data_IF_331049286919
#
_entry.id   IF_331049286919
#
_cell.length_a   1.000
_cell.length_b   1.000
_cell.length_c   1.000
_cell.angle_alpha   90.00
_cell.angle_beta   90.00
_cell.angle_gamma   90.00
#
_symmetry.space_group_name_H-M   'P 1'
#
loop_
_entity.id
_entity.type
_entity.pdbx_description
1 polymer ?
#
# COMPACT_ATOMS: atom_id res chain seq x y z
N UNK A 1 16.82 -58.10 47.06
CA UNK A 1 16.62 -56.74 47.18
C UNK A 1 16.46 -56.58 45.85
N UNK A 2 15.09 -56.09 45.43
CA UNK A 2 15.36 -55.94 44.03
C UNK A 2 14.61 -54.14 44.03
N UNK A 3 15.93 -53.59 43.00
CA UNK A 3 15.83 -52.00 42.81
C UNK A 3 15.37 -51.77 41.15
N UNK A 4 14.66 -50.86 41.49
CA UNK A 4 13.64 -50.54 40.15
C UNK A 4 14.06 -49.74 39.66
N UNK A 5 14.48 -49.91 38.56
CA UNK A 5 15.45 -48.94 37.44
C UNK A 5 14.40 -47.94 37.18
N UNK A 6 13.84 -46.94 37.44
CA UNK A 6 12.79 -45.99 36.55
C UNK A 6 13.46 -44.61 35.74
N UNK A 7 13.47 -45.77 34.46
CA UNK A 7 14.00 -44.51 33.10
C UNK A 7 13.27 -43.64 32.75
N UNK A 8 13.23 -42.46 33.09
CA UNK A 8 12.32 -41.51 32.49
C UNK A 8 13.30 -40.63 31.49
N UNK A 9 12.13 -41.26 30.23
CA UNK A 9 12.43 -40.54 28.86
C UNK A 9 12.30 -39.38 28.84
N UNK A 10 13.39 -38.27 28.57
CA UNK A 10 13.22 -36.70 28.64
C UNK A 10 12.76 -36.82 27.10
N UNK A 11 11.53 -36.19 26.57
CA UNK A 11 10.51 -36.32 25.86
C UNK A 11 11.04 -34.68 25.74
N UNK A 12 12.44 -34.18 24.78
CA UNK A 12 12.66 -33.52 23.81
C UNK A 12 11.12 -32.68 22.88
N UNK A 13 10.30 -31.98 24.16
CA UNK A 13 9.15 -31.28 22.96
C UNK A 13 10.21 -30.56 22.05
N UNK A 14 9.98 -30.08 20.54
CA UNK A 14 10.60 -29.21 20.08
C UNK A 14 9.75 -28.32 20.46
N UNK A 15 10.36 -26.87 20.72
CA UNK A 15 9.80 -25.79 21.23
C UNK A 15 9.34 -25.35 19.35
N UNK A 16 8.55 -25.51 18.64
CA UNK A 16 7.77 -24.66 17.89
C UNK A 16 7.89 -23.09 18.40
N UNK A 17 8.92 -22.60 17.83
CA UNK A 17 8.91 -21.03 17.42
C UNK A 17 8.00 -20.85 16.22
N UNK A 18 6.48 -20.51 17.20
CA UNK A 18 5.89 -19.75 16.42
C UNK A 18 6.25 -18.60 15.32
N UNK A 19 6.83 -18.87 14.70
CA UNK A 19 7.10 -16.93 13.70
C UNK A 19 5.68 -16.49 13.37
N UNK A 20 5.25 -15.74 14.25
CA UNK A 20 4.05 -15.05 14.26
C UNK A 20 5.19 -14.04 12.67
N UNK A 21 4.65 -14.23 11.66
CA UNK A 21 4.45 -13.32 10.57
C UNK A 21 3.73 -12.15 10.96
N UNK A 22 4.12 -10.95 11.47
CA UNK A 22 4.18 -9.53 11.38
C UNK A 22 3.63 -8.85 10.20
N UNK A 23 2.17 -9.76 9.77
CA UNK A 23 0.85 -9.66 8.79
C UNK A 23 0.88 -7.86 8.04
N UNK A 24 1.64 -7.13 8.74
CA UNK A 24 1.27 -5.38 8.84
C UNK A 24 2.41 -5.09 8.24
N UNK A 25 2.91 -5.63 6.67
CA UNK A 25 4.25 -4.99 6.31
C UNK A 25 3.43 -3.48 5.38
N UNK A 26 2.10 -3.46 5.00
CA UNK A 26 1.67 -2.32 4.11
C UNK A 26 0.50 -1.54 4.75
N UNK A 27 0.50 -0.65 5.07
CA UNK A 27 -0.52 -0.07 5.50
C UNK A 27 -1.05 0.66 4.45
N UNK A 28 -2.59 1.07 4.56
CA UNK A 28 -3.25 1.93 3.85
C UNK A 28 -3.79 2.89 5.10
N UNK A 29 -3.53 4.32 5.01
CA UNK A 29 -4.47 4.99 5.88
C UNK A 29 -5.04 6.19 5.48
N UNK A 30 -5.84 6.57 5.83
CA UNK A 30 -6.45 8.20 5.32
C UNK A 30 -6.09 9.08 5.81
N UNK A 31 -5.47 10.11 5.15
CA UNK A 31 -5.14 11.28 5.94
C UNK A 31 -6.04 12.09 5.60
N UNK A 32 -6.69 11.77 7.11
CA UNK A 32 -7.95 12.26 7.73
C UNK A 32 -7.90 13.84 8.35
N UNK A 33 -8.20 14.90 7.73
CA UNK A 33 -8.38 16.22 8.23
C UNK A 33 -8.82 16.31 9.80
N UNK A 34 -8.58 16.39 10.77
CA UNK A 34 -8.96 15.96 12.64
C UNK A 34 -10.16 16.96 12.51
N UNK A 35 -10.75 18.15 11.09
CA UNK A 35 -11.28 18.93 12.16
C UNK A 35 -13.13 18.30 12.10
N UNK A 36 -13.12 17.62 11.20
CA UNK A 36 -14.96 17.71 11.04
C UNK A 36 -15.06 16.56 11.45
N UNK A 37 -16.09 16.73 12.70
CA UNK A 37 -16.80 15.43 13.78
C UNK A 37 -18.22 15.24 13.28
N UNK A 38 -18.70 16.03 12.60
CA UNK A 38 -20.24 15.71 11.46
C UNK A 38 -19.96 15.21 10.34
N UNK A 39 -19.56 14.23 10.42
CA UNK A 39 -19.60 13.59 8.71
C UNK A 39 -19.64 12.20 8.89
N UNK A 40 -20.29 11.44 8.11
CA UNK A 40 -19.74 9.50 7.66
C UNK A 40 -18.83 9.37 6.55
N UNK A 41 -18.09 8.73 7.15
CA UNK A 41 -17.06 8.44 6.58
C UNK A 41 -17.12 6.75 6.06
N UNK A 42 -17.13 6.31 4.84
CA UNK A 42 -17.18 4.57 3.96
C UNK A 42 -15.97 5.31 3.22
N UNK A 43 -15.01 3.68 2.85
CA UNK A 43 -14.04 3.70 2.24
C UNK A 43 -14.19 2.14 2.03
N UNK A 44 -13.73 1.99 0.84
CA UNK A 44 -13.84 1.12 0.12
C UNK A 44 -12.17 0.57 -0.86
N UNK A 45 -11.21 -0.46 -0.20
CA UNK A 45 -10.16 -0.98 -1.18
C UNK A 45 -9.79 -2.24 -1.22
N UNK A 46 -9.36 -2.51 -2.26
CA UNK A 46 -8.20 -3.62 -2.64
C UNK A 46 -7.00 -3.24 -3.19
N UNK A 47 -6.22 -2.50 -2.87
CA UNK A 47 -4.87 -1.87 -2.87
C UNK A 47 -4.33 -2.97 -2.26
N UNK A 48 -4.45 -3.23 -1.20
CA UNK A 48 -3.08 -4.12 -0.55
C UNK A 48 -3.86 -5.94 -0.58
N UNK A 49 -4.61 -5.94 -1.17
CA UNK A 49 -4.97 -6.97 -1.29
C UNK A 49 -4.50 -8.18 -2.61
N UNK A 50 -4.50 -7.57 -3.85
CA UNK A 50 -4.28 -7.71 -4.88
C UNK A 50 -2.26 -8.01 -4.68
N UNK A 51 -1.79 -7.40 -4.44
CA UNK A 51 0.01 -7.39 -4.24
C UNK A 51 0.12 -8.79 -3.13
N UNK A 52 -0.80 -9.14 -2.35
CA UNK A 52 -0.12 -10.63 -1.88
C UNK A 52 -0.79 -11.33 -2.30
N UNK A 53 -1.60 -11.82 -3.53
CA UNK A 53 -2.00 -12.92 -4.50
C UNK A 53 -1.27 -13.57 -5.61
N UNK A 54 0.28 -12.87 -5.66
CA UNK A 54 0.69 -13.32 -7.37
C UNK A 54 -0.44 -12.85 -8.68
N UNK A 55 -0.92 -12.35 -8.38
CA UNK A 55 -2.70 -11.75 -9.64
C UNK A 55 -1.60 -11.77 -10.60
N UNK A 56 -1.29 -12.66 -11.74
CA UNK A 56 -1.45 -12.20 -12.92
C UNK A 56 -1.87 -11.63 -13.91
N UNK A 57 -1.28 -10.14 -13.65
CA UNK A 57 -1.98 -9.14 -14.35
C UNK A 57 -1.98 -9.23 -15.85
N UNK A 58 -3.18 -9.41 -16.49
CA UNK A 58 -3.43 -10.25 -17.72
C UNK A 58 -4.09 -9.56 -18.81
N UNK A 59 -3.61 -7.91 -18.38
CA UNK A 59 -3.82 -6.97 -19.53
C UNK A 59 -3.09 -6.61 -20.42
N UNK A 60 -2.94 -6.53 -21.53
CA UNK A 60 -2.18 -6.13 -22.95
C UNK A 60 -2.16 -4.92 -23.16
N UNK A 61 -3.25 -4.61 -22.91
CA UNK A 61 -4.06 -2.99 -23.90
C UNK A 61 -3.35 -1.74 -22.47
N UNK A 62 -2.80 -1.07 -22.76
CA UNK A 62 -2.39 0.60 -21.91
C UNK A 62 -4.13 1.12 -21.56
N UNK A 63 -4.33 1.49 -20.63
CA UNK A 63 -5.33 1.86 -19.91
C UNK A 63 -5.35 2.82 -18.93
N UNK A 64 -6.04 3.89 -18.99
CA UNK A 64 -5.65 5.57 -18.24
C UNK A 64 -6.40 4.38 -16.98
N UNK A 65 -5.73 5.49 -15.53
CA UNK A 65 -6.47 5.24 -14.29
C UNK A 65 -7.53 6.11 -14.36
N UNK A 66 -8.25 5.67 -13.91
CA UNK A 66 -10.09 6.55 -13.92
C UNK A 66 -9.86 7.41 -12.38
N UNK A 67 -10.27 8.47 -12.70
CA UNK A 67 -10.51 9.24 -10.90
C UNK A 67 -11.63 9.96 -11.14
N UNK A 68 -12.26 9.66 -9.56
CA UNK A 68 -13.62 10.54 -9.53
C UNK A 68 -13.08 11.65 -7.99
N UNK A 69 -12.88 12.91 -8.13
CA UNK A 69 -12.79 14.03 -7.30
C UNK A 69 -13.68 14.99 -6.99
N UNK A 70 -15.31 14.47 -6.93
CA UNK A 70 -16.31 15.49 -6.48
C UNK A 70 -16.32 16.01 -5.09
N UNK A 71 -16.90 17.10 -5.28
CA UNK A 71 -16.77 17.71 -4.07
C UNK A 71 -17.84 18.93 -4.15
N UNK A 72 -19.21 18.22 -3.14
CA UNK A 72 -20.43 19.27 -3.63
C UNK A 72 -21.51 19.55 -2.29
N UNK A 73 -21.48 20.60 -2.71
CA UNK A 73 -22.58 21.32 -1.46
C UNK A 73 -23.96 20.67 -2.05
N UNK A 74 -25.10 20.04 -0.76
CA UNK A 74 -25.93 19.57 -1.60
C UNK A 74 -27.00 20.03 -0.28
N UNK A 75 -26.97 21.24 0.44
CA UNK A 75 -27.92 21.77 1.80
C UNK A 75 -29.45 21.66 1.15
N UNK A 76 -29.55 21.95 -0.20
CA UNK A 76 -30.78 22.93 -0.55
C UNK A 76 -31.16 21.72 -1.21
N UNK A 77 -30.90 20.28 -1.32
CA UNK A 77 -31.37 18.88 -1.81
C UNK A 77 -32.12 18.62 -0.42
N UNK A 78 -32.02 18.56 1.04
CA UNK A 78 -32.34 18.22 1.72
C UNK A 78 -32.10 16.50 1.75
N UNK A 79 -31.39 16.17 1.31
CA UNK A 79 -31.29 14.94 1.38
C UNK A 79 -30.17 14.50 3.25
N UNK A 80 -30.94 12.69 3.55
CA UNK A 80 -30.10 12.56 4.98
C UNK A 80 -28.57 11.84 4.31
N UNK A 81 -27.48 11.52 4.86
CA UNK A 81 -26.26 11.42 4.68
C UNK A 81 -26.87 9.68 4.15
N UNK A 82 -27.39 8.59 4.62
CA UNK A 82 -27.81 7.61 4.23
C UNK A 82 -28.73 7.54 2.78
N UNK A 83 -29.29 8.37 2.36
CA UNK A 83 -30.08 8.50 0.50
C UNK A 83 -28.50 8.78 0.18
N UNK A 84 -27.79 9.70 0.52
CA UNK A 84 -26.65 10.34 -0.27
C UNK A 84 -25.79 8.62 -0.64
N UNK A 85 -25.45 8.08 0.61
CA UNK A 85 -24.81 6.80 0.31
C UNK A 85 -25.47 5.91 -0.52
N UNK A 86 -26.57 5.48 -0.37
CA UNK A 86 -26.95 4.46 -1.22
C UNK A 86 -27.35 5.23 -3.14
N UNK A 87 -27.47 6.71 -3.33
CA UNK A 87 -27.36 6.95 -4.88
C UNK A 87 -25.76 6.87 -4.95
N UNK A 88 -24.90 6.67 -4.36
CA UNK A 88 -23.33 6.43 -4.61
C UNK A 88 -23.40 5.37 -4.18
N UNK A 89 -23.67 4.63 -3.59
CA UNK A 89 -23.54 2.86 -3.71
C UNK A 89 -23.77 2.10 -5.39
N UNK A 90 -25.02 2.63 -5.93
CA UNK A 90 -26.10 1.95 -6.88
C UNK A 90 -24.97 2.95 -8.31
N UNK A 91 -24.27 3.50 -8.19
CA UNK A 91 -23.60 4.39 -9.42
C UNK A 91 -22.56 4.04 -9.37
N UNK A 92 -21.39 3.50 -7.98
CA UNK A 92 -20.14 3.71 -8.13
C UNK A 92 -19.85 2.08 -7.69
N UNK A 93 -20.60 2.11 -6.27
CA UNK A 93 -19.61 0.76 -5.48
C UNK A 93 -20.03 -0.05 -5.85
N UNK A 94 -21.64 -0.85 -6.35
CA UNK A 94 -21.89 -1.66 -6.83
C UNK A 94 -20.81 -2.02 -7.91
N UNK A 95 -20.73 -1.05 -9.06
CA UNK A 95 -20.22 -1.60 -10.11
C UNK A 95 -18.45 -1.30 -9.97
N UNK A 96 -17.48 -1.05 -9.37
CA UNK A 96 -16.38 -0.70 -9.31
C UNK A 96 -16.18 -1.89 -8.20
N UNK A 97 -16.46 -2.18 -6.61
CA UNK A 97 -16.64 -2.84 -5.71
C UNK A 97 -15.96 -4.18 -6.30
N UNK A 98 -15.34 -4.69 -7.16
CA UNK A 98 -15.06 -6.22 -7.56
C UNK A 98 -13.79 -6.52 -7.80
N UNK A 99 -13.33 -7.37 -7.89
CA UNK A 99 -12.46 -8.22 -8.91
C UNK A 99 -11.64 -7.98 -10.35
N UNK A 100 -13.13 -7.30 -10.76
CA UNK A 100 -12.69 -6.45 -12.26
C UNK A 100 -11.70 -5.51 -12.01
N UNK A 101 -11.36 -4.72 -11.19
CA UNK A 101 -11.01 -3.49 -10.51
C UNK A 101 -9.99 -3.48 -9.58
N UNK A 102 -8.70 -2.62 -9.63
CA UNK A 102 -7.69 -2.29 -8.25
C UNK A 102 -8.46 -0.70 -8.17
N UNK A 103 -8.87 -0.84 -6.88
CA UNK A 103 -9.59 0.35 -6.35
C UNK A 103 -9.45 0.83 -5.05
N UNK A 104 -9.66 2.50 -4.53
CA UNK A 104 -9.46 3.03 -3.72
C UNK A 104 -10.61 3.60 -3.47
N UNK A 105 -11.49 3.96 -2.96
CA UNK A 105 -12.54 4.74 -3.05
C UNK A 105 -12.87 5.48 -1.39
N UNK A 106 -12.81 6.89 -1.82
CA UNK A 106 -13.23 7.22 -0.36
C UNK A 106 -14.58 8.03 -0.60
N UNK A 107 -15.86 8.06 0.57
CA UNK A 107 -16.86 8.52 0.51
C UNK A 107 -17.08 9.52 1.88
N UNK A 108 -17.14 10.62 1.61
CA UNK A 108 -17.83 11.08 3.03
C UNK A 108 -18.83 12.19 2.63
N UNK A 109 -20.08 11.85 3.62
CA UNK A 109 -21.07 13.01 3.59
C UNK A 109 -20.91 13.68 4.85
N UNK A 110 -21.27 15.21 4.67
CA UNK A 110 -21.06 15.75 5.58
C UNK A 110 -22.51 15.91 6.31
N UNK A 111 -23.06 16.73 7.38
CA UNK A 111 -24.26 16.42 8.02
C UNK A 111 -24.47 17.67 9.19
N UNK A 112 -25.18 18.09 9.00
CA UNK A 112 -25.78 19.22 10.16
C UNK A 112 -26.39 18.39 11.07
N UNK A 113 -25.87 18.47 12.53
CA UNK A 113 -26.01 17.98 13.70
C UNK A 113 -27.32 17.92 14.30
N UNK A 114 -28.01 19.70 14.14
CA UNK A 114 -29.49 19.33 14.48
C UNK A 114 -30.42 18.62 13.65
N UNK A 115 -30.29 19.28 12.31
CA UNK A 115 -31.60 18.57 11.28
C UNK A 115 -31.59 17.22 10.60
N UNK A 116 -29.70 16.82 10.74
CA UNK A 116 -29.47 15.56 10.73
C UNK A 116 -29.53 15.29 9.52
N UNK A 117 -29.92 16.60 8.34
CA UNK A 117 -29.77 16.37 6.77
C UNK A 117 -28.11 16.99 6.37
N UNK A 118 -27.87 16.09 5.04
CA UNK A 118 -26.59 16.52 4.53
C UNK A 118 -26.22 17.33 3.83
N UNK A 119 -25.24 18.40 4.33
CA UNK A 119 -25.03 19.00 3.72
C UNK A 119 -23.54 19.46 2.62
N UNK A 120 -22.90 18.38 2.46
CA UNK A 120 -21.86 18.23 1.65
C UNK A 120 -21.68 16.82 1.31
N UNK A 121 -21.40 15.88 0.03
CA UNK A 121 -20.55 15.06 -0.28
C UNK A 121 -19.50 15.37 -1.32
N UNK A 122 -18.43 14.23 -0.87
CA UNK A 122 -17.05 13.77 -1.28
C UNK A 122 -16.59 12.44 -1.68
N UNK A 123 -16.80 12.18 -3.36
CA UNK A 123 -16.33 11.64 -3.31
C UNK A 123 -15.11 11.38 -4.25
N UNK A 124 -13.61 10.66 -3.36
CA UNK A 124 -12.25 10.67 -3.75
C UNK A 124 -11.79 9.22 -4.03
N UNK A 125 -12.28 9.15 -5.26
CA UNK A 125 -12.07 7.69 -5.86
C UNK A 125 -10.75 7.41 -6.84
N UNK A 126 -9.81 6.57 -7.21
CA UNK A 126 -9.21 6.11 -8.56
C UNK A 126 -8.79 4.55 -8.38
N UNK A 127 -9.38 4.26 -9.90
CA UNK A 127 -9.31 2.85 -9.56
C UNK A 127 -9.09 2.70 -11.10
N UNK A 128 -8.32 1.02 -11.48
CA UNK A 128 -7.42 0.41 -12.49
C UNK A 128 -8.65 -0.88 -13.15
N UNK A 129 -8.55 -1.02 -14.26
CA UNK A 129 -9.41 -2.54 -14.45
C UNK A 129 -7.69 -3.22 -15.16
N UNK A 130 -7.98 -4.44 -14.64
CA UNK A 130 -7.09 -5.80 -14.23
C UNK A 130 -6.57 -6.31 -15.42
N UNK A 131 -8.15 -6.41 -16.35
CA UNK A 131 -7.66 -6.95 -17.27
C UNK A 131 -8.53 -6.46 -18.51
N UNK A 132 -8.11 -7.40 -20.10
CA UNK A 132 -8.81 -6.47 -21.05
C UNK A 132 -10.50 -6.45 -21.07
N UNK A 133 -10.76 -8.06 -20.71
CA UNK A 133 -12.29 -8.11 -20.29
C UNK A 133 -12.72 -6.66 -19.32
N UNK A 134 -12.23 -6.42 -18.02
CA UNK A 134 -12.81 -5.32 -17.25
C UNK A 134 -12.24 -3.93 -18.16
N UNK A 135 -11.63 -3.87 -19.05
CA UNK A 135 -11.72 -2.87 -19.94
C UNK A 135 -12.92 -2.01 -20.70
N UNK A 136 -13.54 -3.39 -21.34
CA UNK A 136 -15.06 -3.59 -21.91
C UNK A 136 -16.15 -3.55 -21.55
N UNK A 137 -15.45 -4.23 -19.77
CA UNK A 137 -16.87 -3.67 -18.57
C UNK A 137 -16.97 -2.38 -18.55
N UNK A 138 -15.64 -1.87 -18.11
CA UNK A 138 -15.53 -0.22 -17.61
C UNK A 138 -15.74 0.67 -18.71
N UNK A 139 -15.80 0.36 -20.33
CA UNK A 139 -16.68 1.27 -21.48
C UNK A 139 -17.25 1.04 -21.72
N UNK A 140 -18.43 0.44 -21.26
CA UNK A 140 -19.70 0.02 -20.51
C UNK A 140 -20.18 0.70 -19.46
N UNK A 141 -19.67 0.68 -18.60
CA UNK A 141 -20.39 1.48 -17.36
C UNK A 141 -19.95 3.44 -17.70
N UNK A 142 -18.92 3.72 -18.09
CA UNK A 142 -18.72 4.52 -18.71
C UNK A 142 -19.24 5.93 -19.37
N UNK A 143 -20.08 4.65 -20.46
CA UNK A 143 -20.98 5.64 -21.44
C UNK A 143 -22.23 5.34 -20.93
N UNK A 144 -22.44 4.42 -20.09
CA UNK A 144 -23.58 4.36 -18.95
C UNK A 144 -23.36 5.59 -17.74
N UNK A 145 -22.85 5.61 -17.07
CA UNK A 145 -23.04 6.28 -15.91
C UNK A 145 -22.50 7.83 -16.52
N UNK A 146 -21.33 8.20 -16.78
CA UNK A 146 -20.11 9.06 -16.96
C UNK A 146 -21.30 10.00 -17.54
N UNK A 147 -21.13 11.44 -16.59
CA UNK A 147 -22.13 12.26 -17.09
C UNK A 147 -23.94 12.41 -16.37
N UNK A 148 -24.03 11.28 -15.84
CA UNK A 148 -25.46 11.17 -15.31
C UNK A 148 -25.52 11.85 -14.11
N UNK A 149 -26.73 12.61 -13.72
CA UNK A 149 -27.40 12.88 -12.15
C UNK A 149 -26.97 11.90 -11.03
N UNK A 150 -26.39 12.80 -10.08
CA UNK A 150 -26.50 11.91 -8.99
C UNK A 150 -26.48 13.17 -8.11
N UNK A 151 -27.46 13.29 -7.48
CA UNK A 151 -27.85 14.33 -6.54
C UNK A 151 -28.07 15.64 -6.91
N UNK A 152 -28.32 16.02 -8.22
CA UNK A 152 -28.68 17.04 -8.56
C UNK A 152 -27.00 17.96 -9.43
N UNK A 153 -26.36 17.29 -9.00
CA UNK A 153 -24.80 17.06 -9.98
C UNK A 153 -24.76 16.16 -11.19
N UNK A 154 -23.53 16.56 -11.89
CA UNK A 154 -23.76 15.56 -13.05
C UNK A 154 -22.39 15.00 -12.22
N UNK A 155 -22.31 13.42 -12.45
CA UNK A 155 -21.24 12.59 -12.00
C UNK A 155 -20.28 12.49 -12.89
N UNK A 156 -19.28 12.90 -12.30
CA UNK A 156 -17.65 12.76 -13.67
C UNK A 156 -16.69 11.71 -12.87
N UNK A 157 -16.40 11.37 -14.12
CA UNK A 157 -15.68 10.05 -14.24
C UNK A 157 -14.27 10.75 -15.52
N UNK A 158 -12.95 10.82 -14.75
CA UNK A 158 -12.02 11.90 -15.23
C UNK A 158 -10.68 10.53 -15.89
N UNK A 159 -10.14 10.50 -17.20
CA UNK A 159 -8.72 9.48 -16.97
C UNK A 159 -7.92 10.69 -16.81
N UNK A 160 -6.66 9.78 -15.95
CA UNK A 160 -5.89 10.64 -15.90
C UNK A 160 -4.55 10.76 -16.69
N UNK A 161 -3.87 11.49 -16.95
CA UNK A 161 -2.76 11.49 -18.31
C UNK A 161 -1.51 10.10 -18.01
N UNK A 162 -1.49 10.38 -16.67
CA UNK A 162 -0.27 9.86 -15.69
C UNK A 162 -0.22 10.23 -14.38
N UNK A 163 0.56 9.63 -14.16
CA UNK A 163 1.21 9.02 -12.56
C UNK A 163 2.41 9.45 -12.04
N UNK A 164 2.82 10.31 -11.30
CA UNK A 164 3.69 10.57 -10.56
C UNK A 164 3.91 10.22 -9.33
N UNK A 165 5.05 9.44 -9.15
CA UNK A 165 5.32 8.52 -7.34
C UNK A 165 6.31 9.41 -7.16
N UNK A 166 5.92 10.21 -6.39
CA UNK A 166 7.25 10.52 -5.17
C UNK A 166 7.08 9.84 -4.00
N UNK A 167 8.13 8.87 -4.12
CA UNK A 167 8.62 8.32 -3.78
C UNK A 167 9.95 8.55 -2.47
N UNK A 168 9.36 8.45 -0.90
CA UNK A 168 10.24 8.69 0.18
C UNK A 168 10.28 7.41 0.66
N UNK A 169 11.71 7.59 1.31
CA UNK A 169 12.31 6.44 1.77
C UNK A 169 13.06 7.00 3.39
N UNK A 170 12.70 6.33 4.75
CA UNK A 170 13.08 6.57 5.71
C UNK A 170 13.54 5.45 6.42
N UNK A 171 14.45 5.43 7.04
CA UNK A 171 15.87 4.12 7.70
C UNK A 171 15.94 4.46 9.31
N UNK A 172 15.69 4.13 10.56
CA UNK A 172 16.18 3.87 11.73
C UNK A 172 15.71 3.68 12.68
N UNK A 173 15.67 4.02 14.25
CA UNK A 173 15.50 2.94 14.85
C UNK A 173 14.26 2.98 15.74
N UNK A 174 13.25 1.94 15.40
CA UNK A 174 11.51 2.18 16.24
C UNK A 174 12.00 1.16 17.12
N UNK A 175 11.93 1.67 18.27
CA UNK A 175 11.93 1.33 19.73
C UNK A 175 10.46 0.34 20.33
N UNK A 176 9.71 1.15 19.65
CA UNK A 176 8.07 0.21 19.66
C UNK A 176 7.17 0.20 18.68
N UNK A 177 7.34 -0.77 17.95
CA UNK A 177 6.31 -0.86 17.05
C UNK A 177 4.68 -0.05 16.57
N UNK A 178 4.23 -0.26 17.89
CA UNK A 178 2.99 0.37 17.96
C UNK A 178 3.29 1.26 18.28
N UNK A 179 4.20 2.42 18.32
CA UNK A 179 4.33 4.18 18.48
C UNK A 179 5.08 4.65 17.16
N UNK A 180 3.94 5.77 16.56
CA UNK A 180 4.51 6.88 15.38
C UNK A 180 5.93 6.62 15.88
N UNK A 181 6.60 7.01 16.45
CA UNK A 181 7.74 7.83 16.58
C UNK A 181 8.90 6.83 16.50
N UNK A 182 9.84 6.85 15.12
CA UNK A 182 10.94 5.92 15.15
C UNK A 182 12.44 7.18 15.10
N UNK A 183 14.01 7.08 15.62
CA UNK A 183 14.80 7.86 15.79
C UNK A 183 14.68 7.62 14.08
N UNK A 184 15.15 8.65 13.52
CA UNK A 184 15.44 8.48 11.83
C UNK A 184 17.22 8.92 11.67
N UNK A 185 17.90 8.37 11.10
CA UNK A 185 19.25 7.71 10.54
C UNK A 185 19.26 8.90 9.35
N UNK A 186 18.58 8.52 8.33
CA UNK A 186 18.49 8.77 6.68
C UNK A 186 17.27 8.86 6.46
N UNK A 187 16.79 9.71 5.58
CA UNK A 187 15.85 10.08 4.54
C UNK A 187 16.05 10.36 3.37
N UNK A 188 15.70 9.84 2.48
CA UNK A 188 15.37 10.36 0.93
C UNK A 188 14.55 10.16 0.30
N UNK A 189 14.52 11.24 -1.09
CA UNK A 189 13.18 11.02 -1.80
C UNK A 189 13.56 11.11 -3.23
N UNK A 190 12.50 10.45 -4.23
CA UNK A 190 12.80 10.26 -5.64
C UNK A 190 11.61 10.14 -5.87
N UNK A 191 11.47 10.59 -7.58
CA UNK A 191 10.13 10.67 -8.23
C UNK A 191 10.35 10.02 -9.88
N UNK A 192 8.75 9.08 -9.73
CA UNK A 192 9.00 8.25 -10.80
C UNK A 192 7.53 8.74 -11.73
N UNK A 193 8.00 8.51 -13.10
CA UNK A 193 6.60 8.55 -14.23
C UNK A 193 5.88 7.32 -14.51
N UNK A 194 4.89 7.10 -14.05
CA UNK A 194 4.10 5.79 -14.55
C UNK A 194 2.99 6.54 -15.29
N UNK A 195 2.64 5.44 -16.43
CA UNK A 195 1.13 5.43 -17.40
C UNK A 195 -0.08 5.50 -16.41
N UNK A 196 0.08 4.84 -15.61
CA UNK A 196 -0.90 4.42 -14.95
C UNK A 196 -0.80 3.77 -13.38
N UNK A 197 -1.75 4.05 -12.59
CA UNK A 197 -1.69 3.27 -11.42
C UNK A 197 -1.84 1.95 -11.57
N UNK A 198 -2.30 1.35 -12.71
CA UNK A 198 -1.86 -0.51 -12.69
C UNK A 198 -0.06 -1.23 -13.46
N UNK A 199 0.67 0.13 -13.91
CA UNK A 199 1.36 -0.31 -14.38
C UNK A 199 2.36 0.33 -12.89
N UNK A 200 1.93 1.39 -12.52
CA UNK A 200 3.07 1.46 -11.12
C UNK A 200 3.00 0.26 -10.13
N UNK A 201 1.78 -0.63 -9.79
CA UNK A 201 2.27 -1.80 -9.06
C UNK A 201 2.59 -2.92 -9.87
N UNK A 202 2.54 -2.55 -10.64
CA UNK A 202 3.25 -4.06 -11.58
C UNK A 202 4.80 -4.00 -11.57
N UNK A 203 5.34 -2.83 -11.94
CA UNK A 203 7.25 -2.18 -11.83
C UNK A 203 7.25 -1.88 -10.38
N UNK A 204 6.73 -1.34 -9.87
CA UNK A 204 7.07 -0.70 -8.18
C UNK A 204 6.63 -1.48 -7.21
N UNK A 205 5.11 -1.62 -6.83
CA UNK A 205 4.52 -2.50 -5.65
C UNK A 205 5.27 -4.09 -6.10
N UNK A 206 5.49 -4.37 -6.85
CA UNK A 206 6.18 -5.61 -6.88
C UNK A 206 6.93 -6.00 -6.81
N UNK A 207 7.99 -5.20 -7.12
CA UNK A 207 9.59 -4.95 -7.02
C UNK A 207 9.60 -4.37 -4.92
N UNK A 208 8.97 -4.25 -4.60
CA UNK A 208 9.03 -3.22 -2.88
C UNK A 208 8.64 -4.96 -2.77
N UNK A 209 7.55 -5.57 -2.94
CA UNK A 209 6.84 -6.97 -2.14
C UNK A 209 8.33 -8.02 -2.54
N UNK A 210 8.74 -7.77 -3.69
CA UNK A 210 9.81 -9.07 -3.96
C UNK A 210 11.06 -8.63 -3.24
N UNK A 211 11.47 -7.51 -2.79
CA UNK A 211 12.83 -7.02 -2.96
C UNK A 211 13.48 -5.72 -1.68
N UNK A 212 12.40 -5.46 -1.46
CA UNK A 212 12.23 -4.38 0.12
C UNK A 212 11.78 -5.53 1.24
N UNK A 213 11.40 -6.30 1.33
CA UNK A 213 10.89 -6.90 2.63
C UNK A 213 11.93 -8.32 3.19
N UNK A 214 13.33 -7.73 3.20
CA UNK A 214 14.29 -8.91 3.21
C UNK A 214 15.23 -8.42 3.67
N UNK A 215 16.33 -9.19 4.72
CA UNK A 215 17.79 -8.63 5.09
C UNK A 215 18.65 -9.04 4.06
N UNK A 216 18.31 -9.40 2.82
CA UNK A 216 19.54 -10.15 1.84
C UNK A 216 19.99 -8.97 0.75
N UNK A 217 21.28 -8.76 1.23
CA UNK A 217 22.19 -7.24 0.30
C UNK A 217 21.79 -7.35 -1.16
N UNK A 218 21.68 -8.44 -1.51
CA UNK A 218 21.64 -8.95 -2.97
C UNK A 218 20.15 -8.81 -3.85
N UNK A 219 19.65 -8.31 -2.32
CA UNK A 219 18.23 -7.81 -3.18
C UNK A 219 17.98 -6.26 -2.37
N UNK A 220 17.78 -6.36 -1.75
CA UNK A 220 17.47 -4.76 -1.04
C UNK A 220 18.60 -3.56 -1.59
N UNK A 221 20.04 -3.64 -1.89
CA UNK A 221 20.63 -3.19 -2.21
C UNK A 221 20.25 -2.81 -3.83
N UNK A 222 20.03 -3.67 -4.57
CA UNK A 222 19.81 -3.42 -6.52
C UNK A 222 18.53 -2.52 -5.86
N UNK A 223 17.53 -2.97 -5.05
CA UNK A 223 16.47 -2.25 -5.03
C UNK A 223 16.74 -0.71 -5.02
N UNK A 224 17.32 -0.73 -3.94
CA UNK A 224 17.80 0.66 -3.57
C UNK A 224 18.47 1.48 -4.51
N UNK A 225 19.58 0.75 -5.67
CA UNK A 225 19.89 1.83 -6.60
C UNK A 225 18.62 2.03 -7.60
N UNK A 226 17.92 1.21 -7.62
CA UNK A 226 17.24 1.69 -8.83
C UNK A 226 15.63 2.28 -8.82
N UNK A 227 15.18 2.14 -7.17
CA UNK A 227 14.48 2.96 -6.69
C UNK A 227 14.48 4.26 -5.98
N UNK A 228 15.44 4.52 -5.41
CA UNK A 228 16.12 5.60 -4.65
C UNK A 228 17.18 6.62 -5.36
N UNK A 229 18.29 5.81 -5.03
CA UNK A 229 19.45 6.57 -6.32
C UNK A 229 20.05 5.74 -7.43
N UNK A 230 21.07 6.23 -7.93
CA UNK A 230 21.98 4.72 -8.56
C UNK A 230 23.18 4.59 -7.41
N UNK A 231 23.55 4.86 -6.23
CA UNK A 231 24.45 5.05 -5.45
C UNK A 231 23.78 4.87 -4.29
N UNK A 232 22.66 4.47 -4.13
CA UNK A 232 22.35 4.41 -2.85
C UNK A 232 22.46 3.12 -1.47
N UNK A 233 22.68 2.19 -2.07
CA UNK A 233 23.25 0.97 -1.70
C UNK A 233 24.60 1.36 -0.94
N UNK A 234 25.35 1.81 -1.59
CA UNK A 234 26.68 2.17 -1.14
C UNK A 234 26.50 3.20 0.23
N UNK A 235 25.44 4.21 0.12
CA UNK A 235 25.36 4.80 2.14
C UNK A 235 24.49 4.02 2.28
N UNK A 236 23.48 3.37 2.51
CA UNK A 236 22.12 2.77 2.80
C UNK A 236 22.86 1.23 3.17
N UNK A 237 23.89 0.85 2.86
CA UNK A 237 24.29 -0.35 3.65
C UNK A 237 24.88 -0.06 4.67
N UNK A 238 25.60 0.60 5.28
CA UNK A 238 25.71 1.31 6.60
C UNK A 238 24.37 1.30 7.71
N UNK A 239 23.48 2.63 6.96
CA UNK A 239 22.42 2.86 7.86
C UNK A 239 21.38 1.79 7.88
N UNK A 240 20.95 0.25 7.23
CA UNK A 240 20.52 -0.83 7.36
C UNK A 240 20.79 -1.75 8.59
N UNK A 241 22.30 -1.79 8.29
CA UNK A 241 22.89 -2.48 9.42
C UNK A 241 22.71 -1.78 10.97
N UNK A 242 22.66 -0.74 10.94
CA UNK A 242 22.28 0.12 11.88
C UNK A 242 20.42 0.07 12.57
N UNK A 243 19.87 0.05 11.15
CA UNK A 243 18.75 -0.01 11.43
C UNK A 243 18.00 -0.87 11.89
N UNK A 244 16.57 -0.65 12.38
CA UNK A 244 15.61 -2.26 12.58
C UNK A 244 14.39 -1.86 12.15
N UNK A 245 13.98 -0.60 11.80
CA UNK A 245 12.71 0.05 11.16
C UNK A 245 13.57 0.73 9.56
N UNK A 246 12.44 0.33 8.26
CA UNK A 246 12.62 0.92 7.27
C UNK A 246 10.89 1.16 6.56
N UNK A 247 11.07 2.70 6.41
CA UNK A 247 9.27 2.86 5.84
C UNK A 247 9.53 3.38 4.27
N UNK A 248 8.58 2.79 3.59
CA UNK A 248 8.60 3.71 2.22
C UNK A 248 7.22 4.57 2.27
N UNK A 249 7.14 5.90 1.77
CA UNK A 249 5.88 6.49 1.54
C UNK A 249 5.95 7.18 -0.03
N UNK A 250 4.68 5.97 -1.24
CA UNK A 250 5.18 6.27 -2.42
C UNK A 250 3.64 7.16 -2.16
N UNK A 251 4.11 8.67 -2.55
CA UNK A 251 2.70 9.52 -2.67
C UNK A 251 2.63 9.62 -4.56
N UNK A 252 1.29 9.10 -4.33
CA UNK A 252 0.77 9.14 -5.35
C UNK A 252 0.12 10.66 -6.51
N UNK A 253 0.07 11.27 -7.82
CA UNK A 253 0.13 12.55 -7.99
C UNK A 253 -0.32 12.40 -9.07
N UNK A 254 -1.14 12.31 -9.47
CA UNK A 254 -2.47 11.72 -10.50
C UNK A 254 -2.09 13.04 -11.40
N UNK A 255 -1.86 13.23 -12.96
CA UNK A 255 -1.21 14.06 -13.70
C UNK A 255 -3.31 14.27 -14.33
N UNK A 256 -3.59 15.29 -14.38
CA UNK A 256 -4.87 15.25 -15.08
C UNK A 256 -5.04 16.44 -16.42
N UNK A 257 -5.78 15.78 -17.34
CA UNK A 257 -6.18 17.41 -18.40
C UNK A 257 -5.77 18.74 -17.57
N UNK A 258 -5.45 19.48 -18.85
CA UNK A 258 -5.12 20.76 -18.38
C UNK A 258 -4.14 21.73 -17.09
N UNK A 259 -3.36 20.14 -16.96
CA UNK A 259 -2.08 20.84 -15.97
C UNK A 259 -2.55 20.50 -14.23
N UNK A 260 -4.03 19.99 -14.19
CA UNK A 260 -4.19 19.81 -12.71
C UNK A 260 -3.45 18.77 -11.95
N UNK A 261 -3.36 18.45 -10.84
CA UNK A 261 -2.80 17.42 -10.58
C UNK A 261 -3.93 16.82 -9.53
N UNK A 262 -4.24 15.58 -9.35
CA UNK A 262 -4.90 14.82 -7.88
C UNK A 262 -4.31 14.13 -7.31
N UNK A 263 -4.58 14.19 -6.00
CA UNK A 263 -3.47 13.56 -4.75
C UNK A 263 -4.52 12.73 -4.16
N UNK A 264 -4.56 11.61 -4.06
CA UNK A 264 -5.54 11.08 -3.18
C UNK A 264 -5.08 10.97 -1.23
N UNK A 265 -6.54 10.89 -0.81
CA UNK A 265 -6.42 11.11 0.84
C UNK A 265 -6.23 9.99 1.08
N UNK A 266 -6.39 8.60 0.49
CA UNK A 266 -5.68 7.70 0.23
C UNK A 266 -4.02 7.14 0.48
N UNK A 267 -3.09 7.39 1.67
CA UNK A 267 -2.27 7.18 1.66
C UNK A 267 -1.98 5.98 2.22
N UNK A 268 -0.69 5.36 1.35
CA UNK A 268 -0.43 4.13 1.54
C UNK A 268 1.21 4.08 2.06
N UNK A 269 1.65 3.38 2.85
CA UNK A 269 3.11 3.21 3.50
C UNK A 269 3.00 1.47 3.43
N UNK A 270 4.27 1.59 3.08
CA UNK A 270 4.83 0.28 3.42
C UNK A 270 6.04 0.07 5.14
N UNK A 271 5.73 -0.57 5.71
CA UNK A 271 6.69 -0.44 6.62
C UNK A 271 7.28 -1.53 6.90
N UNK A 272 8.59 -1.50 7.58
CA UNK A 272 9.81 -2.79 7.29
C UNK A 272 10.08 -2.89 8.70
N UNK A 273 9.85 -3.84 9.08
CA UNK A 273 9.75 -3.84 10.53
C UNK A 273 11.39 -5.36 10.88
N UNK A 274 12.47 -5.17 11.36
CA UNK A 274 13.43 -5.89 10.87
C UNK A 274 14.21 -6.75 12.40
N UNK A 275 13.30 -6.30 13.31
CA UNK A 275 13.53 -6.27 14.78
C UNK A 275 13.48 -7.98 14.68
N UNK A 276 12.45 -8.84 13.67
CA UNK A 276 12.40 -10.31 14.12
C UNK A 276 13.11 -10.82 13.00
N UNK A 277 14.00 -10.37 12.32
CA UNK A 277 15.10 -10.97 12.02
C UNK A 277 16.72 -11.14 13.00
N UNK A 278 17.30 -12.76 12.23
CA UNK A 278 18.37 -13.15 13.95
C UNK A 278 19.33 -11.70 13.78
N UNK A 279 19.67 -10.77 13.14
CA UNK A 279 20.48 -9.72 13.55
C UNK A 279 19.89 -8.30 14.11
N UNK A 280 18.46 -8.40 14.53
CA UNK A 280 17.54 -7.55 14.70
C UNK A 280 18.11 -6.42 13.73
N UNK A 281 18.29 -6.27 12.71
CA UNK A 281 18.74 -5.11 11.75
C UNK A 281 18.00 -5.59 10.25
N UNK A 282 17.94 -4.61 9.29
CA UNK A 282 17.58 -4.42 8.27
C UNK A 282 18.05 -4.64 7.00
N UNK A 283 19.20 -5.13 7.68
CA UNK A 283 20.56 -5.69 6.40
C UNK A 283 21.33 -6.79 7.05
N UNK A 284 21.72 -8.34 6.65
CA UNK A 284 22.68 -9.17 7.18
C UNK A 284 24.47 -8.38 6.72
N UNK A 285 24.52 -8.56 7.93
CA UNK A 285 26.31 -8.60 7.86
C UNK A 285 26.87 -9.94 7.06
N UNK A 286 26.89 -8.62 5.43
CA UNK A 286 27.48 -10.22 4.74
C UNK A 286 28.14 -11.25 5.35
N UNK A 287 27.85 -12.40 5.14
CA UNK A 287 27.76 -13.76 6.05
C UNK A 287 29.08 -13.84 5.42
N UNK A 288 30.07 -14.43 6.48
CA UNK A 288 30.99 -15.56 6.32
C UNK A 288 30.46 -16.56 5.10
N UNK A 289 31.65 -16.30 4.13
CA UNK A 289 31.34 -17.69 3.41
C UNK A 289 31.90 -18.86 3.71
N UNK A 290 31.04 -19.84 3.96
CA UNK A 290 31.59 -20.87 4.53
C UNK A 290 32.44 -21.59 3.78
N UNK A 291 33.89 -20.71 4.08
CA UNK A 291 35.12 -21.91 3.50
C UNK A 291 35.95 -22.38 5.34
N UNK A 292 34.83 -23.69 5.26
CA UNK A 292 35.25 -24.69 5.73
C UNK A 292 36.28 -25.03 4.26
N UNK A 293 37.56 -24.54 4.19
CA UNK A 293 38.54 -24.91 3.68
C UNK A 293 39.08 -26.34 4.60
N UNK A 294 39.05 -27.24 4.04
CA UNK A 294 40.06 -28.87 4.73
C UNK A 294 41.81 -28.08 4.63
N UNK A 295 41.74 -27.54 5.89
CA UNK A 295 43.49 -28.08 5.79
C UNK A 295 43.93 -28.93 7.13
N UNK A 296 44.37 -29.80 6.62
CA UNK A 296 45.43 -30.41 7.21
C UNK A 296 45.16 -31.37 8.29
N UNK A 297 44.79 -32.60 7.69
CA UNK A 297 45.21 -33.69 8.98
C UNK A 297 45.65 -34.85 7.92
N UNK A 298 47.49 -34.14 7.59
CA UNK A 298 48.39 -35.04 7.20
C UNK A 298 49.56 -34.60 8.13
N UNK A 299 49.82 -35.57 8.91
CA UNK A 299 51.07 -35.03 9.40
C UNK A 299 50.97 -35.47 11.06
N UNK A 300 50.98 -36.55 11.55
CA UNK A 300 52.32 -36.99 12.86
C UNK A 300 51.88 -38.70 13.26
#
# INVERSE_FOLDING_TARGET
>A
MKVNYLVTSLILIPLYSFSQTQDDVTTLAISQNPENKNSHVITYSNETENLKQNMSFIRSIDYPTQIIRMEKNIESQQFSCDEVNDQIDKILVQHIVNEKFIYAIYISCYYNPETKLATQFIINSYFDPVSDEAITYLESYLNEYNGTDLLGTQYKIESAKGLVISLEIAAGMKKKPNRPPFTEYRKDHSSFYFKSNYEMKNKLFSDIYQNFFTPDPDKILPFLDKWISSHASSIYKAVLRDSNYVELQPEKIFLMDNEEIFVSNLKQYFSHFCESYENHRCLNRAGKIGNKENYSEVAS
#
